data_IF_108246723445
#
_entry.id   IF_108246723445
#
_cell.length_a   1.000
_cell.length_b   1.000
_cell.length_c   1.000
_cell.angle_alpha   90.00
_cell.angle_beta   90.00
_cell.angle_gamma   90.00
#
_symmetry.space_group_name_H-M   'P 1'
#
loop_
_entity.id
_entity.type
_entity.pdbx_description
1 polymer ?
#
# COMPACT_ATOMS: atom_id res chain seq x y z
N UNK A 1 -18.78 -84.68 -64.12
CA UNK A 1 -17.89 -83.49 -64.09
C UNK A 1 -18.82 -83.19 -62.39
N UNK A 2 -17.73 -83.35 -61.58
CA UNK A 2 -17.45 -82.75 -60.55
C UNK A 2 -17.14 -81.72 -59.52
N UNK A 3 -18.23 -81.31 -58.96
CA UNK A 3 -18.31 -79.73 -58.41
C UNK A 3 -18.02 -80.33 -56.72
N UNK A 4 -17.13 -80.82 -55.86
CA UNK A 4 -16.76 -80.80 -54.95
C UNK A 4 -17.08 -79.40 -53.95
N UNK A 5 -18.19 -78.72 -53.15
CA UNK A 5 -17.97 -78.37 -52.57
C UNK A 5 -17.58 -77.80 -51.16
N UNK A 6 -16.72 -77.01 -50.59
CA UNK A 6 -15.79 -77.77 -49.29
C UNK A 6 -16.74 -76.42 -48.37
N UNK A 7 -17.04 -76.83 -47.41
CA UNK A 7 -18.05 -76.15 -46.28
C UNK A 7 -16.66 -75.67 -45.33
N UNK A 8 -16.91 -74.47 -45.28
CA UNK A 8 -15.78 -73.46 -44.24
C UNK A 8 -16.53 -73.52 -42.75
N UNK A 9 -15.90 -74.09 -41.95
CA UNK A 9 -16.56 -74.04 -40.59
C UNK A 9 -16.23 -72.85 -40.17
N UNK A 10 -16.73 -71.48 -39.42
CA UNK A 10 -16.43 -70.08 -38.70
C UNK A 10 -16.09 -71.02 -37.36
N UNK A 11 -15.38 -71.37 -36.53
CA UNK A 11 -15.03 -71.00 -34.92
C UNK A 11 -15.33 -70.20 -34.41
N UNK A 12 -16.49 -69.44 -34.19
CA UNK A 12 -16.85 -68.76 -33.01
C UNK A 12 -15.42 -68.52 -31.53
N UNK A 13 -14.24 -68.53 -31.57
CA UNK A 13 -13.98 -67.92 -30.31
C UNK A 13 -14.89 -67.10 -29.45
N UNK A 14 -15.08 -67.84 -28.16
CA UNK A 14 -15.92 -66.89 -27.15
C UNK A 14 -14.91 -66.06 -26.09
N UNK A 15 -14.12 -64.56 -26.36
CA UNK A 15 -13.68 -64.13 -25.66
C UNK A 15 -14.68 -63.59 -24.15
N UNK A 16 -14.02 -64.74 -23.20
CA UNK A 16 -14.53 -64.52 -22.17
C UNK A 16 -14.10 -62.93 -21.38
N UNK A 17 -14.67 -61.92 -21.55
CA UNK A 17 -14.69 -60.66 -21.19
C UNK A 17 -14.46 -60.87 -19.59
N UNK A 18 -13.11 -60.92 -19.29
CA UNK A 18 -12.87 -60.82 -17.70
C UNK A 18 -13.40 -59.77 -17.00
N UNK A 19 -14.52 -59.60 -16.19
CA UNK A 19 -14.67 -58.20 -15.42
C UNK A 19 -13.84 -58.34 -14.40
N UNK A 20 -13.24 -57.24 -14.94
CA UNK A 20 -11.94 -56.49 -13.91
C UNK A 20 -12.90 -55.80 -12.54
N UNK A 21 -12.94 -56.74 -11.63
CA UNK A 21 -13.39 -56.05 -10.21
C UNK A 21 -12.93 -54.84 -10.12
N UNK A 22 -13.59 -53.63 -10.22
CA UNK A 22 -13.05 -52.58 -9.32
C UNK A 22 -12.61 -52.72 -8.06
N UNK A 23 -11.56 -53.39 -7.12
CA UNK A 23 -11.56 -53.28 -5.87
C UNK A 23 -11.48 -52.05 -5.24
N UNK A 24 -11.96 -51.89 -4.29
CA UNK A 24 -12.01 -51.00 -2.72
C UNK A 24 -11.06 -49.52 -3.01
N UNK A 25 -10.27 -49.75 -3.34
CA UNK A 25 -8.97 -48.50 -3.97
C UNK A 25 -9.71 -47.09 -3.84
N UNK A 26 -10.79 -47.22 -5.11
CA UNK A 26 -11.49 -45.97 -5.26
C UNK A 26 -12.02 -44.75 -4.36
N UNK A 27 -12.36 -45.58 -3.34
CA UNK A 27 -12.93 -44.32 -2.06
C UNK A 27 -11.76 -44.03 -1.39
N UNK A 28 -10.37 -44.69 -1.13
CA UNK A 28 -9.11 -44.37 -0.93
C UNK A 28 -8.67 -43.13 -1.57
N UNK A 29 -8.29 -43.67 -3.22
CA UNK A 29 -8.27 -42.41 -3.85
C UNK A 29 -8.63 -40.91 -4.05
N UNK A 30 -10.01 -41.47 -3.85
CA UNK A 30 -10.50 -39.69 -3.47
C UNK A 30 -10.49 -39.30 -2.47
N UNK A 31 -10.69 -40.04 -1.28
CA UNK A 31 -9.95 -38.97 -0.25
C UNK A 31 -8.71 -38.58 -0.15
N UNK A 32 -7.70 -38.98 -0.93
CA UNK A 32 -6.45 -38.30 -0.66
C UNK A 32 -6.67 -37.22 -2.03
N UNK A 33 -7.19 -37.64 -2.91
CA UNK A 33 -7.32 -36.22 -3.97
C UNK A 33 -8.06 -35.57 -3.57
N UNK A 34 -8.58 -35.33 -2.67
CA UNK A 34 -9.62 -34.36 -1.86
C UNK A 34 -8.75 -33.66 -0.92
N UNK A 35 -7.69 -34.57 -0.46
CA UNK A 35 -7.24 -34.10 0.81
C UNK A 35 -6.14 -32.97 0.27
N UNK A 36 -5.14 -33.88 -0.95
CA UNK A 36 -4.34 -32.59 -1.79
C UNK A 36 -4.95 -31.71 -2.22
N UNK A 37 -6.21 -31.72 -2.87
CA UNK A 37 -7.11 -30.58 -3.31
C UNK A 37 -7.26 -29.29 -1.85
N UNK A 38 -7.28 -29.82 -1.10
CA UNK A 38 -7.70 -29.25 -0.18
C UNK A 38 -6.61 -28.22 0.61
N UNK A 39 -5.47 -29.01 0.26
CA UNK A 39 -4.02 -28.34 1.11
C UNK A 39 -3.63 -27.86 0.08
N UNK A 40 -3.63 -27.78 -1.30
CA UNK A 40 -3.55 -26.92 -2.44
C UNK A 40 -4.48 -25.38 -2.54
N UNK A 41 -5.69 -25.66 -2.15
CA UNK A 41 -6.38 -24.50 -1.85
C UNK A 41 -6.25 -23.43 -0.42
N UNK A 42 -6.04 -24.23 0.26
CA UNK A 42 -5.47 -23.52 1.43
C UNK A 42 -3.87 -22.88 1.40
N UNK A 43 -3.03 -23.22 0.55
CA UNK A 43 -1.84 -22.76 0.09
C UNK A 43 -2.23 -21.65 -0.53
N UNK A 44 -3.17 -21.36 -1.52
CA UNK A 44 -3.29 -20.26 -2.35
C UNK A 44 -4.17 -19.19 -1.43
N UNK A 45 -4.98 -19.50 -0.85
CA UNK A 45 -5.17 -18.53 -0.04
C UNK A 45 -4.65 -17.98 0.93
N UNK A 46 -3.78 -18.69 1.54
CA UNK A 46 -2.42 -17.76 2.06
C UNK A 46 -1.74 -17.15 0.91
N UNK A 47 -1.27 -17.17 -0.08
CA UNK A 47 -1.14 -16.78 -1.06
C UNK A 47 -1.61 -15.04 -1.23
N UNK A 48 -2.60 -15.63 -1.62
CA UNK A 48 -3.77 -14.28 -1.97
C UNK A 48 -3.76 -12.89 -0.38
N UNK A 49 -3.97 -13.32 0.72
CA UNK A 49 -4.04 -12.37 1.78
C UNK A 49 -2.44 -11.87 1.59
N UNK A 50 -1.57 -12.69 1.68
CA UNK A 50 -0.19 -12.08 1.34
C UNK A 50 0.37 -10.69 0.47
N UNK A 51 -0.62 -11.11 -1.09
CA UNK A 51 -0.53 -10.01 -1.62
C UNK A 51 -1.16 -9.52 -1.66
N UNK A 52 -2.42 -9.59 -1.45
CA UNK A 52 -3.36 -8.18 -1.67
C UNK A 52 -2.69 -7.54 -0.19
N UNK A 53 -2.20 -7.87 1.19
CA UNK A 53 -1.69 -7.06 1.79
C UNK A 53 -0.69 -6.23 1.10
N UNK A 54 0.48 -6.79 0.60
CA UNK A 54 1.66 -6.27 -0.36
C UNK A 54 1.13 -4.89 -1.34
N UNK A 55 -0.22 -5.65 -1.89
CA UNK A 55 -0.92 -4.45 -2.63
C UNK A 55 -1.28 -3.26 -1.70
N UNK A 56 -1.99 -3.11 -0.81
CA UNK A 56 -2.40 -2.45 -0.03
C UNK A 56 -0.94 -1.40 0.77
N UNK A 57 -0.11 -1.89 0.78
CA UNK A 57 0.81 -1.16 1.38
C UNK A 57 1.48 -0.61 0.53
N UNK A 58 1.68 -1.27 -0.85
CA UNK A 58 2.26 -0.52 -2.26
C UNK A 58 1.74 0.88 -2.87
N UNK A 59 0.25 0.99 -2.04
CA UNK A 59 -0.55 1.89 -3.02
C UNK A 59 -0.25 2.76 -1.52
N UNK A 60 -0.56 2.50 -0.21
CA UNK A 60 0.18 3.58 0.59
C UNK A 60 1.37 4.46 0.24
N UNK A 61 2.36 3.67 0.07
CA UNK A 61 3.57 4.42 -0.17
C UNK A 61 3.44 5.02 -1.64
N UNK A 62 2.58 4.93 -2.63
CA UNK A 62 2.62 5.84 -3.54
C UNK A 62 1.92 7.09 -3.10
N UNK A 63 0.49 6.73 -2.42
CA UNK A 63 0.22 8.16 -1.93
C UNK A 63 0.65 8.57 -1.06
N UNK A 64 1.62 8.65 -0.25
CA UNK A 64 2.49 9.20 0.86
C UNK A 64 3.83 9.59 0.06
N UNK A 65 4.23 9.10 -1.66
CA UNK A 65 5.12 9.99 -1.81
C UNK A 65 4.38 10.73 -3.34
N UNK A 66 3.25 10.69 -3.24
CA UNK A 66 2.50 11.77 -3.89
C UNK A 66 2.14 13.31 -3.07
N UNK A 67 1.70 12.74 -1.93
CA UNK A 67 1.68 14.08 -0.80
C UNK A 67 3.05 14.84 -0.68
N UNK A 68 3.95 14.02 -0.22
CA UNK A 68 5.36 14.76 -0.25
C UNK A 68 5.69 15.63 -1.06
N UNK A 69 5.60 14.88 -2.57
CA UNK A 69 5.71 15.41 -3.31
C UNK A 69 5.29 16.92 -3.84
N UNK A 70 3.71 16.68 -3.61
CA UNK A 70 2.48 17.68 -3.70
C UNK A 70 3.11 19.06 -2.74
N UNK A 71 3.54 18.44 -1.37
CA UNK A 71 3.96 19.77 -0.52
C UNK A 71 5.53 20.28 -0.97
N UNK A 72 6.28 19.11 -1.49
CA UNK A 72 7.40 19.96 -2.09
C UNK A 72 7.09 21.19 -3.18
N UNK A 73 6.20 20.79 -4.15
CA UNK A 73 5.89 21.72 -5.19
C UNK A 73 5.21 23.16 -4.81
N UNK A 74 4.61 22.95 -3.31
CA UNK A 74 3.77 24.49 -2.80
C UNK A 74 5.01 25.12 -2.41
N UNK A 75 6.13 24.84 -1.59
CA UNK A 75 6.89 25.36 -0.68
C UNK A 75 7.97 26.08 -2.13
N UNK A 76 8.03 25.21 -2.78
CA UNK A 76 8.98 25.58 -4.35
C UNK A 76 8.38 26.99 -4.96
N UNK A 77 7.42 26.58 -5.06
CA UNK A 77 6.46 27.80 -5.38
C UNK A 77 6.26 29.22 -5.12
N UNK A 78 6.25 28.43 -3.84
CA UNK A 78 5.95 29.86 -2.69
C UNK A 78 7.19 30.20 -1.92
N UNK A 79 9.38 29.81 -2.31
CA UNK A 79 9.68 29.99 -1.67
C UNK A 79 10.29 31.09 -0.89
N UNK A 80 9.93 32.13 -1.19
CA UNK A 80 9.66 33.44 0.07
C UNK A 80 9.43 33.35 1.36
N UNK A 81 8.57 32.40 1.54
CA UNK A 81 8.09 31.95 2.81
C UNK A 81 8.13 30.53 3.03
N UNK A 82 9.05 30.21 2.67
CA UNK A 82 9.02 28.47 2.92
C UNK A 82 8.89 28.70 4.44
N UNK A 83 9.80 29.28 5.53
CA UNK A 83 9.52 29.30 6.83
C UNK A 83 8.49 29.17 7.13
N UNK A 84 7.07 29.86 6.66
CA UNK A 84 5.61 29.49 7.33
C UNK A 84 5.60 28.43 6.94
N UNK A 85 5.62 27.19 6.15
CA UNK A 85 5.17 26.28 6.15
C UNK A 85 5.67 25.34 7.37
N UNK A 86 6.98 25.65 7.64
CA UNK A 86 7.46 25.16 9.30
C UNK A 86 7.75 25.87 10.41
N UNK A 87 8.09 25.23 11.66
CA UNK A 87 8.16 26.43 12.46
C UNK A 87 9.52 25.82 12.67
N UNK A 88 10.22 26.63 12.09
CA UNK A 88 12.08 26.27 12.23
C UNK A 88 12.25 25.00 12.28
N UNK A 89 13.09 24.79 13.24
CA UNK A 89 13.66 23.30 13.55
C UNK A 89 12.94 22.53 14.11
N UNK A 90 12.00 23.35 15.37
CA UNK A 90 10.72 22.19 15.89
C UNK A 90 9.81 21.44 14.74
N UNK A 91 9.71 22.24 13.97
CA UNK A 91 9.04 21.63 12.98
C UNK A 91 7.06 21.67 12.79
N UNK A 92 6.66 21.56 12.27
CA UNK A 92 5.01 21.54 12.18
C UNK A 92 4.97 19.97 11.43
N UNK A 93 3.57 19.36 12.61
CA UNK A 93 3.16 18.23 11.86
C UNK A 93 1.64 18.49 11.80
N UNK A 94 1.17 17.80 11.06
CA UNK A 94 -0.16 17.83 9.88
C UNK A 94 -0.70 16.35 10.12
N UNK A 95 -2.04 16.29 9.66
CA UNK A 95 -2.57 14.96 9.22
C UNK A 95 -3.51 14.63 10.80
N UNK A 96 -3.65 13.84 10.76
CA UNK A 96 -4.22 12.80 11.99
C UNK A 96 -3.76 13.69 13.43
N UNK A 97 -4.34 14.32 14.11
CA UNK A 97 -4.33 14.82 15.18
C UNK A 97 -3.91 16.40 15.36
N UNK A 98 -3.50 16.80 14.04
CA UNK A 98 -3.21 18.49 13.70
C UNK A 98 -4.40 18.85 13.98
N UNK A 99 -4.53 20.12 14.64
CA UNK A 99 -6.18 21.51 15.52
C UNK A 99 -5.32 22.73 15.17
N UNK A 100 -4.24 22.82 15.07
CA UNK A 100 -3.31 24.65 14.93
C UNK A 100 -4.31 24.78 13.81
N UNK A 101 -4.56 26.13 13.92
CA UNK A 101 -4.56 27.26 12.76
C UNK A 101 -3.42 27.40 11.83
N UNK A 102 -3.34 27.29 10.63
CA UNK A 102 -1.65 27.81 9.83
C UNK A 102 -1.59 29.55 9.58
N UNK A 103 -0.75 29.93 10.06
CA UNK A 103 -0.28 31.26 10.00
C UNK A 103 0.87 31.80 9.54
N UNK A 104 0.83 32.73 8.86
CA UNK A 104 1.66 32.78 7.85
C UNK A 104 2.27 34.81 7.99
N UNK A 105 3.22 35.20 8.28
CA UNK A 105 3.46 36.72 8.37
C UNK A 105 5.12 37.14 7.84
N UNK A 106 5.38 36.37 6.68
CA UNK A 106 6.88 36.26 6.58
C UNK A 106 7.26 37.14 4.99
N UNK A 107 5.75 37.31 4.50
CA UNK A 107 5.90 38.09 2.93
C UNK A 107 4.68 38.83 2.56
N UNK A 108 4.79 39.06 1.65
CA UNK A 108 3.53 39.76 1.21
C UNK A 108 1.62 39.23 1.10
N UNK A 109 1.11 40.13 1.68
CA UNK A 109 -0.87 39.48 1.92
C UNK A 109 -0.63 38.37 0.48
N UNK A 110 -0.57 38.75 -0.10
CA UNK A 110 -0.74 37.75 -0.88
C UNK A 110 0.23 35.78 -0.94
N UNK A 111 1.25 36.25 -0.84
CA UNK A 111 2.43 35.06 -0.46
C UNK A 111 1.73 34.28 1.14
N UNK A 112 1.54 35.06 1.69
CA UNK A 112 1.66 34.53 3.45
C UNK A 112 -0.58 34.08 3.36
N UNK A 113 -1.35 34.31 2.56
CA UNK A 113 -2.78 33.77 1.99
C UNK A 113 -2.58 32.45 1.38
N UNK A 114 -1.91 32.14 0.23
CA UNK A 114 -0.76 31.23 -0.42
C UNK A 114 -0.83 29.71 0.59
N UNK A 115 0.27 30.47 1.64
CA UNK A 115 1.22 29.77 2.46
C UNK A 115 0.09 29.04 3.17
N UNK A 116 -0.78 29.65 3.83
CA UNK A 116 -1.88 29.17 4.63
C UNK A 116 -2.86 28.00 4.24
N UNK A 117 -3.07 28.65 2.97
CA UNK A 117 -3.89 28.13 1.63
C UNK A 117 -3.55 26.04 1.37
N UNK A 118 -1.99 26.85 0.94
CA UNK A 118 -1.25 24.92 1.06
C UNK A 118 -1.19 24.54 2.01
N UNK A 119 -1.20 24.83 3.12
CA UNK A 119 -1.20 24.12 4.29
C UNK A 119 -2.25 23.65 4.82
N UNK A 120 -3.21 24.34 4.65
CA UNK A 120 -4.77 23.87 4.94
C UNK A 120 -4.85 22.48 3.47
N UNK A 121 -5.11 23.22 2.55
CA UNK A 121 -5.36 21.86 1.55
C UNK A 121 -4.59 20.64 1.92
N UNK A 122 -2.73 20.56 2.10
CA UNK A 122 -2.02 19.28 2.33
C UNK A 122 -2.53 19.01 3.70
N UNK A 123 -3.10 19.27 4.47
CA UNK A 123 -3.76 18.62 5.96
C UNK A 123 -5.15 18.03 5.71
N UNK A 124 -6.06 18.58 4.62
CA UNK A 124 -6.90 18.08 4.21
C UNK A 124 -6.57 16.74 3.48
N UNK A 125 -5.33 16.82 2.76
CA UNK A 125 -5.08 15.57 1.80
C UNK A 125 -4.79 14.65 2.58
N UNK A 126 -3.64 15.19 3.30
CA UNK A 126 -3.56 13.68 4.57
C UNK A 126 -4.40 13.53 5.30
N UNK A 127 -5.63 14.29 5.57
CA UNK A 127 -7.33 13.40 5.99
C UNK A 127 -7.86 13.01 5.10
N UNK A 128 -7.16 12.30 3.71
CA UNK A 128 -8.20 11.73 3.15
C UNK A 128 -8.94 12.20 1.88
N UNK A 129 -9.34 13.73 1.69
CA UNK A 129 -9.83 14.59 1.08
C UNK A 129 -10.02 14.01 -0.10
N UNK A 130 -8.58 13.55 -1.04
CA UNK A 130 -8.78 13.36 -2.36
C UNK A 130 -10.14 12.24 -2.60
N UNK A 131 -10.29 11.69 -2.25
CA UNK A 131 -11.45 10.20 -2.17
C UNK A 131 -12.23 10.71 -1.53
N UNK A 132 -13.56 10.47 -1.58
CA UNK A 132 -14.65 10.40 -0.54
C UNK A 132 -16.11 9.67 -1.17
N UNK A 133 -16.53 9.01 -0.34
CA UNK A 133 -17.67 7.94 -0.21
C UNK A 133 -18.81 8.34 0.93
N UNK A 134 -19.79 8.64 0.62
CA UNK A 134 -21.02 9.20 1.12
C UNK A 134 -20.59 10.19 2.04
N UNK A 135 -20.03 11.09 1.72
CA UNK A 135 -19.40 12.29 2.53
C UNK A 135 -18.00 12.08 3.15
N UNK A 136 -17.56 10.63 3.16
CA UNK A 136 -16.91 10.15 4.57
C UNK A 136 -15.42 10.30 3.62
N UNK A 137 -14.09 10.71 4.37
CA UNK A 137 -13.10 10.73 3.75
C UNK A 137 -12.06 9.83 3.47
N UNK A 138 -12.09 8.82 2.56
CA UNK A 138 -11.87 7.49 2.34
C UNK A 138 -9.98 7.38 1.85
N UNK A 139 -9.91 8.35 1.15
CA UNK A 139 -8.53 8.11 0.67
C UNK A 139 -7.65 8.42 1.33
N UNK A 140 -7.36 8.47 2.87
CA UNK A 140 -6.57 8.39 3.92
C UNK A 140 -5.65 7.16 4.36
N UNK A 141 -4.62 7.43 3.91
CA UNK A 141 -3.05 6.22 4.38
C UNK A 141 -4.01 6.11 5.81
N UNK A 142 -3.88 4.91 6.86
CA UNK A 142 -4.33 4.77 8.10
C UNK A 142 -3.24 5.68 9.18
N UNK A 143 -3.91 6.72 9.95
CA UNK A 143 -3.19 7.52 10.68
C UNK A 143 -2.13 8.82 9.90
N UNK A 144 -2.67 8.71 8.66
CA UNK A 144 -1.60 9.91 8.41
C UNK A 144 -0.91 11.29 8.69
N UNK A 145 0.35 11.16 8.95
CA UNK A 145 0.67 12.66 9.11
C UNK A 145 1.59 13.15 8.32
N UNK A 146 1.71 14.83 8.24
CA UNK A 146 3.16 15.18 7.04
C UNK A 146 3.73 16.43 8.36
N UNK A 147 4.99 16.09 8.07
CA UNK A 147 5.86 17.01 8.94
C UNK A 147 7.08 17.66 7.84
N UNK A 148 6.60 19.35 8.65
CA UNK A 148 7.95 20.40 7.48
C UNK A 148 9.47 20.57 8.48
N UNK A 149 10.15 20.35 8.77
CA UNK A 149 11.00 20.41 9.65
C UNK A 149 12.39 21.42 8.44
N UNK A 150 12.83 22.18 9.11
CA UNK A 150 13.84 23.27 8.88
C UNK A 150 15.00 22.81 9.39
N UNK A 151 15.57 21.96 9.05
CA UNK A 151 16.42 20.67 9.14
C UNK A 151 18.34 21.60 9.22
N UNK A 152 18.39 22.76 8.49
CA UNK A 152 19.90 23.82 8.39
C UNK A 152 18.95 25.06 8.26
N UNK A 153 18.99 25.50 8.56
CA UNK A 153 18.72 27.05 8.77
C UNK A 153 19.79 28.06 8.47
N UNK A 154 21.03 27.92 8.23
CA UNK A 154 22.01 28.51 7.66
C UNK A 154 21.98 28.41 5.78
N UNK A 155 21.71 27.70 5.61
CA UNK A 155 21.08 26.66 4.04
C UNK A 155 20.22 26.58 3.79
N UNK A 156 19.03 27.04 4.45
CA UNK A 156 17.90 26.97 3.92
C UNK A 156 17.25 25.73 3.74
N UNK A 157 17.88 24.48 4.27
CA UNK A 157 17.65 23.21 4.10
C UNK A 157 15.85 22.77 4.81
N UNK A 158 15.27 22.34 4.46
CA UNK A 158 13.95 21.71 4.60
C UNK A 158 13.47 19.93 4.39
N UNK A 159 13.09 19.46 5.06
CA UNK A 159 12.91 18.03 5.22
C UNK A 159 11.59 18.15 5.55
N UNK A 160 10.92 17.34 3.94
CA UNK A 160 9.47 16.58 4.55
C UNK A 160 9.52 15.57 4.24
N UNK A 161 8.51 14.98 5.62
CA UNK A 161 8.03 13.77 5.75
C UNK A 161 6.54 13.45 6.12
N UNK A 162 6.29 12.34 4.90
CA UNK A 162 4.80 11.59 5.39
C UNK A 162 4.95 10.30 5.71
N UNK A 163 4.30 9.98 7.18
CA UNK A 163 4.41 9.09 7.79
C UNK A 163 2.85 8.39 8.39
N UNK A 164 2.64 6.74 8.15
CA UNK A 164 1.69 6.16 8.12
C UNK A 164 1.84 5.36 8.99
N UNK A 165 0.39 4.51 9.27
CA UNK A 165 0.31 2.86 9.94
C UNK A 165 0.93 2.07 8.34
N UNK A 166 1.45 1.04 8.71
CA UNK A 166 1.60 -0.13 7.58
C UNK A 166 1.24 -1.02 8.09
N UNK A 167 0.46 -2.15 7.83
CA UNK A 167 -0.05 -3.46 7.80
C UNK A 167 0.79 -4.54 8.61
N UNK A 168 1.95 -5.04 8.38
CA UNK A 168 3.22 -5.46 8.58
C UNK A 168 3.97 -4.99 9.34
N UNK A 169 4.81 -5.46 10.53
CA UNK A 169 6.24 -5.01 11.26
C UNK A 169 7.10 -4.83 10.65
N UNK A 170 8.09 -3.67 10.41
CA UNK A 170 9.17 -3.40 9.59
C UNK A 170 10.01 -2.48 10.70
N UNK A 171 11.64 -2.51 10.40
CA UNK A 171 12.43 -1.51 10.99
C UNK A 171 11.68 -0.05 11.31
N UNK A 172 11.54 0.46 12.21
CA UNK A 172 10.93 1.98 12.89
C UNK A 172 12.09 2.77 12.09
N UNK A 173 11.10 3.89 11.38
CA UNK A 173 11.79 4.96 10.76
C UNK A 173 12.72 5.92 11.72
N UNK A 174 13.91 6.49 11.37
CA UNK A 174 14.90 7.02 11.97
C UNK A 174 14.31 8.68 12.24
N UNK A 175 13.23 8.73 11.30
CA UNK A 175 12.46 10.04 11.33
C UNK A 175 11.92 10.48 12.75
N UNK A 176 11.72 11.49 12.63
CA UNK A 176 11.01 11.93 14.50
C UNK A 176 9.07 12.63 14.38
N UNK A 177 8.75 12.39 12.95
CA UNK A 177 7.63 12.47 12.60
C UNK A 177 6.83 11.51 13.02
N UNK A 178 5.53 11.94 13.73
CA UNK A 178 4.65 10.92 14.40
C UNK A 178 5.26 9.84 15.11
N UNK A 179 6.11 10.21 16.14
CA UNK A 179 7.13 9.44 16.82
C UNK A 179 6.17 9.03 17.99
N UNK A 180 5.92 7.95 18.63
CA UNK A 180 4.76 7.26 19.49
C UNK A 180 3.71 7.19 19.52
N UNK A 181 3.47 7.33 17.82
CA UNK A 181 1.86 7.74 17.64
C UNK A 181 1.03 6.33 16.91
N UNK A 182 2.47 5.07 16.71
CA UNK A 182 1.97 4.00 16.14
C UNK A 182 2.73 2.62 16.50
N UNK A 183 2.02 2.84 18.05
CA UNK A 183 2.15 1.42 18.90
C UNK A 183 3.85 1.85 19.52
N UNK A 184 4.09 1.15 20.82
CA UNK A 184 5.25 1.30 21.63
C UNK A 184 6.60 1.08 20.64
N UNK A 185 6.67 -0.01 20.05
CA UNK A 185 7.40 -0.23 19.11
C UNK A 185 8.65 0.44 17.59
N UNK A 186 7.15 0.91 17.58
CA UNK A 186 7.03 2.08 15.98
C UNK A 186 7.46 1.00 14.67
N UNK A 187 7.25 -0.26 15.38
CA UNK A 187 7.24 -0.91 13.86
C UNK A 187 6.30 -1.41 12.68
N UNK A 188 5.21 -0.76 13.23
CA UNK A 188 4.20 -0.23 11.97
C UNK A 188 4.16 0.57 11.92
N UNK A 189 5.47 2.17 11.86
CA UNK A 189 5.62 3.40 11.36
C UNK A 189 6.20 3.30 9.88
N UNK A 190 5.89 3.73 8.94
CA UNK A 190 6.35 3.59 7.80
C UNK A 190 6.70 5.51 7.59
N UNK A 191 7.62 5.32 6.38
CA UNK A 191 7.90 7.17 6.60
C UNK A 191 8.34 7.13 4.60
N UNK A 192 8.38 8.47 3.98
CA UNK A 192 9.03 9.00 2.95
C UNK A 192 9.55 10.53 3.41
N UNK A 193 10.56 10.32 2.89
CA UNK A 193 10.94 11.97 3.16
C UNK A 193 11.88 12.40 2.05
N UNK A 194 11.76 13.90 2.07
CA UNK A 194 12.98 14.51 0.99
C UNK A 194 13.22 15.86 1.11
N UNK A 195 14.74 15.85 1.15
CA UNK A 195 15.12 17.48 1.45
C UNK A 195 15.13 18.32 0.23
N UNK A 196 14.93 19.48 0.77
CA UNK A 196 14.18 20.83 -0.25
C UNK A 196 15.35 21.92 0.06
N UNK A 197 16.12 22.74 -0.58
CA UNK A 197 17.00 23.15 -0.05
C UNK A 197 16.22 24.15 -1.05
N UNK A 198 16.49 25.70 -0.10
CA UNK A 198 15.94 26.69 -1.25
C UNK A 198 16.89 27.76 -1.14
N UNK A 199 16.85 28.07 -2.32
CA UNK A 199 17.95 29.30 -2.62
C UNK A 199 17.80 30.57 -2.70
N UNK A 200 18.74 31.45 -1.97
CA UNK A 200 18.49 32.68 -1.92
C UNK A 200 18.65 33.09 -2.83
N UNK A 201 17.66 34.12 -3.06
CA UNK A 201 17.37 35.16 -4.60
C UNK A 201 17.85 36.47 -4.21
#
# INVERSE_FOLDING_TARGET
MDSTARSFAIATGGASGGRRTAGGFAMLEVLITLLILLLGLLGLLGLMTRANTAELESYQRVQAVILMRDMFNRIESNRSVAGCYSNGTVGTQFGTGYADTPTCTLGSAAQNAQAVADITAWNALLLGSAETQSGNKIGAMIGARGCITQIDAAKNIYMISVVWQGMTPTAAPKVTCGQGQYGATETLRRAVTVTLRIGIL
#
